data_IF_267888296164
#
_entry.id   IF_267888296164
#
_cell.length_a   1.000
_cell.length_b   1.000
_cell.length_c   1.000
_cell.angle_alpha   90.00
_cell.angle_beta   90.00
_cell.angle_gamma   90.00
#
_symmetry.space_group_name_H-M   'P 1'
#
loop_
_entity.id
_entity.type
_entity.pdbx_description
1 polymer ?
#
# COMPACT_ATOMS: atom_id res chain seq x y z
N UNK A 1 1.83 6.05 0.59
CA UNK A 1 0.46 5.20 -0.11
C UNK A 1 1.66 4.32 -0.81
N UNK A 2 1.23 3.21 -1.15
CA UNK A 2 1.47 1.98 -1.92
C UNK A 2 0.74 1.27 -2.68
N UNK A 3 1.27 0.54 -4.39
CA UNK A 3 0.98 0.27 -5.19
C UNK A 3 1.00 -1.18 -4.77
N UNK A 4 -0.01 -1.90 -5.27
CA UNK A 4 -0.67 -2.89 -4.84
C UNK A 4 -0.91 -3.93 -6.01
N UNK A 5 -1.45 -5.07 -5.94
CA UNK A 5 -1.73 -5.89 -7.55
C UNK A 5 -3.53 -5.56 -7.31
N UNK A 6 -4.04 -5.02 -5.86
CA UNK A 6 -5.15 -4.79 -6.08
C UNK A 6 -5.90 -3.70 -6.35
N UNK A 7 -4.73 -2.67 -6.67
CA UNK A 7 -4.58 -1.04 -6.42
C UNK A 7 -3.70 -0.39 -5.59
N UNK A 8 -4.17 0.90 -5.31
CA UNK A 8 -3.28 1.97 -4.95
C UNK A 8 -3.86 2.07 -3.56
N UNK A 9 -3.06 1.88 -2.27
CA UNK A 9 -3.58 1.92 -1.02
C UNK A 9 -3.10 2.79 0.29
N UNK A 10 -3.32 2.69 1.32
CA UNK A 10 -2.26 3.12 2.16
C UNK A 10 -1.82 1.84 2.53
N UNK A 11 -0.32 2.03 3.36
CA UNK A 11 0.23 1.06 4.65
C UNK A 11 -0.38 -0.10 5.39
N UNK A 12 -1.22 0.32 5.94
CA UNK A 12 -2.16 -0.01 6.72
C UNK A 12 -3.16 -1.08 6.23
N UNK A 13 -3.64 -0.43 5.32
CA UNK A 13 -4.22 -1.42 4.54
C UNK A 13 -3.92 -2.86 4.11
N UNK A 14 -2.91 -1.85 3.53
CA UNK A 14 -2.07 -3.58 2.56
C UNK A 14 -1.57 -4.50 3.34
N UNK A 15 -0.80 -4.07 4.77
CA UNK A 15 -0.82 -4.90 6.01
C UNK A 15 -1.73 -5.95 6.14
N UNK A 16 -2.93 -5.13 6.63
CA UNK A 16 -4.48 -5.77 6.86
C UNK A 16 -5.06 -7.03 6.06
N UNK A 17 -4.67 -6.31 4.83
CA UNK A 17 -4.85 -7.70 3.64
C UNK A 17 -3.62 -8.42 3.07
N UNK A 18 -2.50 -8.66 4.08
CA UNK A 18 -1.32 -9.00 3.48
C UNK A 18 -1.32 -9.10 2.25
N UNK A 19 -1.12 -7.87 1.76
CA UNK A 19 -0.39 -8.00 0.03
C UNK A 19 0.78 -6.49 -0.12
N UNK A 20 1.73 -7.29 -0.45
CA UNK A 20 2.76 -6.13 -0.82
C UNK A 20 2.84 -5.28 -2.06
N UNK A 21 3.57 -4.54 -1.82
CA UNK A 21 3.56 -3.56 -3.60
C UNK A 21 5.02 -2.42 -3.05
N UNK A 22 4.70 -1.96 -3.96
CA UNK A 22 5.63 -0.59 -4.38
C UNK A 22 5.30 0.39 -3.31
N UNK A 23 6.19 1.35 -2.84
CA UNK A 23 5.99 2.51 -2.30
C UNK A 23 5.72 3.81 -2.91
N UNK A 24 4.85 4.45 -3.18
CA UNK A 24 5.08 5.65 -3.86
C UNK A 24 5.46 6.82 -3.69
N UNK A 25 4.85 7.21 -2.04
CA UNK A 25 5.35 8.41 -1.53
C UNK A 25 4.37 8.05 0.05
N UNK A 26 5.60 9.00 0.83
CA UNK A 26 4.63 9.04 2.27
C UNK A 26 4.00 10.56 2.57
N UNK A 27 3.19 10.10 3.34
CA UNK A 27 2.49 11.69 3.77
C UNK A 27 2.92 11.95 5.36
N UNK A 28 2.80 13.25 5.73
CA UNK A 28 3.47 13.60 7.26
C UNK A 28 1.97 14.11 7.71
#
# INVERSE_FOLDING_TARGET
VISTSKGVMTDKEARKLNVGGEVLCYVY
#
